data_IF_258212913079
#
_entry.id   IF_258212913079
#
_cell.length_a   1.000
_cell.length_b   1.000
_cell.length_c   1.000
_cell.angle_alpha   90.00
_cell.angle_beta   90.00
_cell.angle_gamma   90.00
#
_symmetry.space_group_name_H-M   'P 1'
#
loop_
_entity.id
_entity.type
_entity.pdbx_description
1 polymer ?
#
# COMPACT_ATOMS: atom_id res chain seq x y z
N UNK A 1 -15.51 -18.86 36.40
CA UNK A 1 -14.36 -18.24 36.36
C UNK A 1 -13.89 -18.65 34.98
N UNK A 2 -14.31 -17.54 33.60
CA UNK A 2 -13.89 -17.55 32.87
C UNK A 2 -12.29 -17.04 32.70
N UNK A 3 -11.97 -18.10 31.91
CA UNK A 3 -10.37 -17.86 31.59
C UNK A 3 -10.18 -16.85 30.36
N UNK A 4 -9.80 -15.67 30.95
CA UNK A 4 -9.30 -14.63 29.72
C UNK A 4 -8.43 -14.93 28.68
N UNK A 5 -8.73 -15.68 27.72
CA UNK A 5 -7.58 -16.09 26.65
C UNK A 5 -6.53 -14.71 26.43
N UNK A 6 -5.45 -14.67 26.74
CA UNK A 6 -4.94 -13.58 26.18
C UNK A 6 -4.49 -13.62 24.50
N UNK A 7 -4.34 -13.00 24.05
CA UNK A 7 -4.18 -13.05 22.41
C UNK A 7 -2.91 -12.29 22.40
N UNK A 8 -2.28 -13.44 22.01
CA UNK A 8 -0.34 -12.61 22.29
C UNK A 8 -0.32 -11.91 20.71
N UNK A 9 -0.28 -11.05 20.50
CA UNK A 9 -0.04 -9.93 19.46
C UNK A 9 1.57 -10.29 18.79
N UNK A 10 1.30 -11.06 18.34
CA UNK A 10 2.47 -11.70 16.70
C UNK A 10 3.10 -10.17 16.83
N UNK A 11 4.59 -10.24 16.73
CA UNK A 11 5.38 -9.23 16.24
C UNK A 11 5.38 -10.05 14.82
N UNK A 12 4.72 -8.98 13.55
CA UNK A 12 4.82 -8.93 12.10
C UNK A 12 6.23 -8.82 12.13
N UNK A 13 6.66 -9.31 11.36
CA UNK A 13 8.50 -9.65 10.70
C UNK A 13 8.53 -8.70 9.79
N UNK A 14 9.83 -8.07 9.64
CA UNK A 14 10.56 -7.36 8.15
C UNK A 14 10.24 -8.38 7.31
N UNK A 15 10.15 -9.92 7.53
CA UNK A 15 9.76 -10.44 6.12
C UNK A 15 8.33 -10.45 5.37
N UNK A 16 7.43 -10.00 6.79
CA UNK A 16 5.70 -9.75 6.54
C UNK A 16 5.80 -8.74 5.83
N UNK A 17 6.56 -7.30 6.07
CA UNK A 17 6.11 -6.21 5.41
C UNK A 17 6.97 -6.10 3.99
N UNK A 18 8.04 -6.70 3.49
CA UNK A 18 8.72 -6.83 2.60
C UNK A 18 8.31 -6.38 1.05
N UNK A 19 6.71 -7.61 0.93
CA UNK A 19 5.84 -6.96 0.06
C UNK A 19 5.88 -5.58 -0.12
N UNK A 20 4.64 -5.19 0.71
CA UNK A 20 4.26 -3.62 0.89
C UNK A 20 5.52 -2.53 0.75
N UNK A 21 6.31 -2.70 1.59
CA UNK A 21 7.90 -1.83 1.51
C UNK A 21 8.28 -1.84 0.19
N UNK A 22 8.57 -3.27 -0.95
CA UNK A 22 8.28 -2.88 -2.62
C UNK A 22 7.69 -2.11 -2.96
N UNK A 23 6.14 -2.56 -3.24
CA UNK A 23 5.09 -1.75 -3.59
C UNK A 23 5.42 -0.28 -3.10
N UNK A 24 5.20 0.22 -1.74
CA UNK A 24 5.37 1.88 -1.71
C UNK A 24 6.70 2.32 -1.96
N UNK A 25 7.78 1.37 -2.27
CA UNK A 25 9.37 2.05 -3.09
C UNK A 25 9.27 2.26 -4.82
N UNK A 26 7.94 1.76 -5.11
CA UNK A 26 7.94 2.17 -6.66
C UNK A 26 7.74 3.31 -6.86
N UNK A 27 8.80 3.78 -7.92
CA UNK A 27 8.69 4.87 -8.72
C UNK A 27 7.31 4.94 -9.44
N UNK A 28 7.08 6.19 -10.36
CA UNK A 28 6.53 6.40 -11.50
C UNK A 28 7.13 5.29 -12.50
N UNK A 29 8.00 5.31 -13.23
CA UNK A 29 8.96 4.64 -13.88
C UNK A 29 8.41 2.98 -13.53
N UNK A 30 8.66 2.58 -12.17
CA UNK A 30 8.58 1.18 -12.28
C UNK A 30 7.34 0.51 -12.29
N UNK A 31 6.11 1.63 -11.95
CA UNK A 31 4.71 1.31 -12.11
C UNK A 31 4.25 1.30 -13.56
N UNK A 32 4.90 1.93 -14.37
CA UNK A 32 4.34 1.89 -15.56
C UNK A 32 5.57 1.02 -16.68
N UNK A 33 6.59 0.25 -16.27
CA UNK A 33 7.28 -0.44 -16.67
C UNK A 33 6.99 -1.64 -16.85
N UNK A 34 6.92 -2.32 -17.88
CA UNK A 34 5.75 -3.36 -17.87
C UNK A 34 6.62 -5.01 -18.11
N UNK A 35 8.07 -4.25 -18.15
CA UNK A 35 9.48 -5.93 -18.29
C UNK A 35 9.49 -5.69 -17.00
N UNK A 36 9.58 -4.82 -15.66
CA UNK A 36 9.78 -4.61 -14.85
C UNK A 36 10.34 -5.97 -13.77
N UNK A 37 9.23 -6.77 -14.04
CA UNK A 37 9.80 -8.73 -13.31
C UNK A 37 9.74 -9.52 -14.16
N UNK A 38 9.60 -9.34 -15.85
CA UNK A 38 9.74 -9.97 -16.31
C UNK A 38 10.57 -11.16 -16.58
N UNK A 39 11.96 -10.75 -15.87
CA UNK A 39 13.29 -12.05 -16.01
C UNK A 39 12.81 -12.46 -14.43
N UNK A 40 11.93 -12.21 -13.95
CA UNK A 40 11.54 -12.59 -12.07
C UNK A 40 10.34 -14.54 -12.35
N UNK A 41 9.98 -13.75 -13.65
CA UNK A 41 8.56 -14.35 -14.03
C UNK A 41 8.89 -16.12 -14.60
N UNK A 42 9.81 -17.13 -13.56
CA UNK A 42 9.79 -18.24 -14.06
C UNK A 42 8.60 -18.92 -14.28
N UNK A 43 8.19 -20.16 -15.16
CA UNK A 43 6.95 -20.60 -14.97
C UNK A 43 6.90 -21.36 -13.82
N UNK A 44 5.94 -20.97 -13.19
CA UNK A 44 5.09 -21.96 -11.71
C UNK A 44 5.33 -22.99 -12.17
N UNK A 45 6.02 -23.59 -11.11
CA UNK A 45 6.27 -25.22 -11.21
C UNK A 45 5.08 -26.15 -11.37
N UNK A 46 5.03 -27.10 -11.30
CA UNK A 46 3.57 -28.08 -11.37
C UNK A 46 4.10 -29.06 -10.10
N UNK A 47 5.12 -29.00 -9.18
CA UNK A 47 5.27 -29.55 -8.07
C UNK A 47 6.58 -28.69 -7.49
N UNK A 48 6.38 -28.67 -6.06
CA UNK A 48 7.17 -28.01 -5.23
C UNK A 48 7.96 -29.12 -3.91
N UNK A 49 9.12 -28.89 -3.71
CA UNK A 49 10.14 -30.27 -2.84
C UNK A 49 9.33 -29.14 -1.18
N UNK A 50 9.47 -27.98 -0.76
CA UNK A 50 8.99 -27.64 0.27
C UNK A 50 8.03 -26.38 -0.26
N UNK A 51 6.99 -26.11 1.02
CA UNK A 51 6.25 -25.12 1.04
C UNK A 51 6.51 -23.96 0.73
N UNK A 52 8.02 -23.32 1.26
CA UNK A 52 8.59 -21.95 1.05
C UNK A 52 8.77 -22.09 -0.36
N UNK A 53 9.11 -22.69 -1.51
CA UNK A 53 9.29 -22.87 -2.47
C UNK A 53 8.27 -22.45 -3.28
N UNK A 54 6.93 -23.16 -3.06
CA UNK A 54 5.67 -22.28 -3.38
C UNK A 54 5.31 -21.06 -3.14
N UNK A 55 5.06 -20.56 -2.20
CA UNK A 55 4.97 -19.65 -2.03
C UNK A 55 5.98 -18.53 -2.71
N UNK A 56 7.16 -18.94 -2.61
CA UNK A 56 8.10 -18.09 -3.14
C UNK A 56 7.93 -17.95 -4.77
N UNK A 57 7.30 -18.47 -5.45
CA UNK A 57 7.41 -18.69 -6.45
C UNK A 57 5.84 -17.84 -7.29
N UNK A 58 5.11 -17.31 -5.98
CA UNK A 58 3.99 -16.49 -6.50
C UNK A 58 4.30 -15.41 -6.10
N UNK A 59 5.33 -14.64 -5.33
CA UNK A 59 5.92 -13.61 -5.17
C UNK A 59 6.05 -12.53 -6.55
N UNK A 60 6.65 -12.91 -7.50
CA UNK A 60 6.93 -12.01 -8.73
C UNK A 60 5.72 -12.00 -9.30
N UNK A 61 4.60 -13.06 -9.44
CA UNK A 61 3.39 -12.92 -10.49
C UNK A 61 2.18 -11.63 -9.46
N UNK A 62 2.44 -12.19 -8.47
CA UNK A 62 1.67 -10.78 -7.59
C UNK A 62 1.92 -9.52 -7.21
N UNK A 63 3.38 -9.07 -7.46
CA UNK A 63 4.19 -8.00 -7.78
C UNK A 63 3.40 -7.72 -8.82
N UNK A 64 3.63 -8.47 -9.93
CA UNK A 64 3.29 -7.63 -11.42
C UNK A 64 1.54 -7.50 -11.25
N UNK A 65 0.81 -8.32 -10.65
CA UNK A 65 -0.79 -7.81 -10.63
C UNK A 65 -0.57 -7.02 -10.31
N UNK A 66 -0.12 -6.31 -9.10
CA UNK A 66 -0.06 -5.82 -8.19
C UNK A 66 0.08 -4.47 -8.83
N UNK A 67 1.34 -4.62 -9.66
CA UNK A 67 1.58 -3.39 -10.70
C UNK A 67 0.82 -2.88 -11.54
N UNK A 68 0.42 -3.58 -12.44
CA UNK A 68 -0.24 -3.75 -13.44
C UNK A 68 -2.07 -3.23 -12.68
N UNK A 69 -2.25 -3.61 -11.53
CA UNK A 69 -3.42 -2.56 -10.72
C UNK A 69 -3.23 -1.22 -10.64
N UNK A 70 -2.28 -1.44 -9.97
CA UNK A 70 -1.47 0.18 -9.57
C UNK A 70 -1.27 1.32 -10.82
N UNK A 71 -0.97 0.84 -12.00
CA UNK A 71 -1.29 0.90 -13.13
C UNK A 71 -2.51 2.23 -13.82
N UNK A 72 -2.90 0.73 -14.05
CA UNK A 72 -4.66 1.17 -14.02
C UNK A 72 -5.17 2.19 -13.28
N UNK A 73 -5.00 2.30 -12.14
CA UNK A 73 -5.73 2.95 -10.86
C UNK A 73 -5.00 4.57 -11.45
N UNK A 74 -3.63 4.43 -11.40
CA UNK A 74 -3.05 5.87 -11.42
C UNK A 74 -3.74 6.47 -13.05
N UNK A 75 -3.68 5.70 -14.57
CA UNK A 75 -4.34 6.33 -15.41
C UNK A 75 -5.73 6.86 -15.51
N UNK A 76 -6.65 6.52 -14.26
CA UNK A 76 -7.57 7.01 -13.87
C UNK A 76 -7.93 8.05 -12.42
N UNK A 77 -7.04 8.60 -12.26
CA UNK A 77 -6.53 9.58 -11.00
C UNK A 77 -7.89 10.41 -10.71
N UNK A 78 -7.86 10.99 -11.84
CA UNK A 78 -8.81 12.26 -11.84
C UNK A 78 -10.21 11.78 -10.93
N UNK A 79 -10.27 10.53 -11.68
CA UNK A 79 -11.88 9.95 -10.94
C UNK A 79 -11.73 9.15 -9.31
N UNK A 80 -10.68 9.23 -8.35
CA UNK A 80 -10.23 8.69 -7.81
C UNK A 80 -11.04 9.39 -6.25
N UNK A 81 -11.12 8.78 -5.55
CA UNK A 81 -11.67 9.68 -4.44
C UNK A 81 -10.43 9.78 -3.66
N UNK A 82 -10.45 10.78 -2.59
CA UNK A 82 -9.18 11.77 -2.83
C UNK A 82 -9.92 12.42 -1.10
N UNK A 83 -8.88 12.83 -0.29
CA UNK A 83 -9.27 13.70 0.64
C UNK A 83 -8.32 15.02 0.80
N UNK A 84 -8.39 16.18 1.86
CA UNK A 84 -7.59 17.07 2.14
C UNK A 84 -6.63 16.58 3.52
N UNK A 85 -5.17 15.96 3.51
CA UNK A 85 -4.61 15.89 5.03
C UNK A 85 -4.41 17.75 5.86
N UNK A 86 -5.11 17.43 6.94
CA UNK A 86 -4.94 18.15 7.90
C UNK A 86 -3.62 17.81 8.95
N UNK A 87 -2.99 16.84 9.15
CA UNK A 87 -2.26 16.29 10.07
C UNK A 87 -1.18 15.63 9.52
N UNK A 88 0.12 15.15 9.81
CA UNK A 88 0.74 13.72 9.64
C UNK A 88 1.66 13.84 10.98
N UNK A 89 1.13 12.76 11.79
CA UNK A 89 1.93 12.64 12.64
C UNK A 89 3.02 11.71 13.01
N UNK A 90 3.90 11.41 13.19
CA UNK A 90 4.89 10.40 13.07
C UNK A 90 4.28 9.60 14.60
N UNK A 91 4.33 8.34 14.33
CA UNK A 91 3.70 7.17 15.40
C UNK A 91 4.60 5.98 15.33
N UNK A 92 4.96 5.90 16.44
CA UNK A 92 5.74 4.69 16.68
C UNK A 92 4.92 3.28 17.44
N UNK A 93 4.99 2.21 16.77
CA UNK A 93 4.40 0.88 16.89
C UNK A 93 5.56 0.03 16.88
N UNK A 94 5.01 -0.78 18.02
CA UNK A 94 6.06 -2.12 18.12
C UNK A 94 6.06 -2.98 17.19
N UNK A 95 5.18 -3.14 15.98
CA UNK A 95 4.59 -3.68 14.94
C UNK A 95 5.10 -3.20 13.47
N UNK A 96 5.12 -1.98 13.44
CA UNK A 96 5.44 -1.25 12.23
C UNK A 96 7.02 -0.39 12.45
N UNK A 97 7.46 -0.55 13.96
CA UNK A 97 8.79 0.67 14.36
C UNK A 97 8.13 2.01 13.81
N UNK A 98 9.33 3.19 13.59
CA UNK A 98 9.19 4.70 13.33
C UNK A 98 8.55 4.51 11.79
N UNK A 99 8.35 3.62 11.30
CA UNK A 99 7.83 4.08 9.18
C UNK A 99 6.17 4.36 9.69
N UNK A 100 5.32 4.29 10.94
CA UNK A 100 4.13 4.50 10.49
C UNK A 100 3.88 6.01 10.78
N UNK A 101 2.63 6.38 10.26
CA UNK A 101 2.48 7.76 10.44
C UNK A 101 0.74 7.81 10.79
N UNK A 102 0.29 8.74 11.72
CA UNK A 102 -0.94 8.98 12.08
C UNK A 102 -1.42 9.77 10.58
N UNK A 103 -2.46 9.43 9.88
CA UNK A 103 -2.87 10.85 8.51
C UNK A 103 -4.08 11.13 9.64
N UNK A 104 -4.36 12.56 9.60
CA UNK A 104 -5.68 12.79 9.63
C UNK A 104 -6.35 13.47 8.71
N UNK A 105 -7.46 13.47 8.38
CA UNK A 105 -8.08 13.60 6.81
C UNK A 105 -9.15 14.12 6.77
N UNK A 106 -9.85 15.19 5.66
CA UNK A 106 -11.21 15.30 5.92
C UNK A 106 -11.86 14.56 5.57
N UNK A 107 -13.41 14.88 4.43
CA UNK A 107 -14.38 13.40 4.50
C UNK A 107 -13.49 13.39 2.85
N UNK A 108 -14.01 12.33 2.74
CA UNK A 108 -13.20 11.60 1.39
C UNK A 108 -14.04 12.17 0.13
N UNK A 109 -14.54 12.44 -0.93
CA UNK A 109 -14.87 12.85 -2.01
C UNK A 109 -15.92 11.83 -2.77
N UNK A 110 -15.89 10.63 -2.34
CA UNK A 110 -16.10 9.36 -3.01
C UNK A 110 -17.22 8.42 -1.44
N UNK A 111 -17.32 7.65 -2.45
CA UNK A 111 -18.17 6.71 -1.54
C UNK A 111 -17.49 6.09 -0.54
N UNK A 112 -17.55 7.02 0.97
CA UNK A 112 -16.54 6.54 1.91
C UNK A 112 -16.30 5.05 2.13
N UNK A 113 -17.41 4.19 2.18
CA UNK A 113 -17.34 2.69 2.47
C UNK A 113 -16.62 1.62 2.12
N UNK A 114 -15.97 2.32 0.83
CA UNK A 114 -15.32 1.32 0.00
C UNK A 114 -13.70 1.78 0.24
N UNK A 115 -13.34 2.98 0.85
CA UNK A 115 -11.95 3.44 1.05
C UNK A 115 -11.68 2.99 2.89
N UNK A 116 -12.46 2.43 3.45
CA UNK A 116 -11.97 2.57 5.23
C UNK A 116 -11.59 0.77 5.16
N UNK A 117 -11.21 0.12 4.34
CA UNK A 117 -10.75 -0.89 4.13
C UNK A 117 -8.97 -0.97 4.81
N UNK A 118 -8.51 -1.20 6.02
CA UNK A 118 -7.44 -1.09 6.10
C UNK A 118 -6.71 -2.73 4.86
N UNK A 119 -5.48 -2.00 3.94
CA UNK A 119 -4.63 -3.10 3.29
C UNK A 119 -4.83 -2.09 1.93
N UNK A 120 -5.15 -0.61 2.05
CA UNK A 120 -5.33 0.02 1.14
C UNK A 120 -4.21 0.82 0.68
N UNK A 121 -3.99 1.18 -0.70
CA UNK A 121 -2.63 2.06 -1.01
C UNK A 121 -3.05 3.13 -1.61
N UNK A 122 -2.74 4.21 -1.12
CA UNK A 122 -2.82 5.95 -1.64
C UNK A 122 -1.97 5.98 -2.19
N UNK A 123 -2.49 7.60 -2.59
CA UNK A 123 -1.15 8.59 -3.19
C UNK A 123 -1.39 9.65 -1.84
N UNK A 124 -0.37 9.83 -1.30
CA UNK A 124 0.21 11.04 -0.60
C UNK A 124 0.84 12.24 -1.80
N UNK A 125 0.30 13.25 -1.65
CA UNK A 125 0.76 14.43 -2.56
C UNK A 125 0.56 15.52 -2.15
N UNK A 126 1.28 16.81 -2.47
CA UNK A 126 1.27 17.99 -2.33
C UNK A 126 0.14 18.87 -3.44
N UNK A 127 -0.53 18.13 -4.07
CA UNK A 127 -1.54 18.48 -4.80
C UNK A 127 -2.57 18.00 -5.32
N UNK A 128 -3.21 18.13 -6.08
CA UNK A 128 -4.60 17.04 -6.49
C UNK A 128 -4.37 16.50 -7.99
N UNK A 129 -3.23 15.56 -8.01
CA UNK A 129 -3.75 14.76 -9.12
C UNK A 129 -4.68 14.88 -10.55
N UNK A 130 -4.50 14.59 -11.22
CA UNK A 130 -5.72 14.91 -12.40
C UNK A 130 -5.42 14.16 -13.78
N UNK A 131 -4.01 13.88 -13.62
CA UNK A 131 -3.86 13.12 -14.89
C UNK A 131 -2.14 12.43 -14.88
N UNK A 132 -1.53 11.27 -15.25
CA UNK A 132 0.01 10.74 -14.90
C UNK A 132 0.75 12.00 -15.24
N UNK A 133 0.72 12.64 -16.11
CA UNK A 133 1.54 14.06 -16.04
C UNK A 133 1.94 14.89 -14.97
N UNK A 134 1.03 14.90 -14.18
CA UNK A 134 0.74 15.68 -13.14
C UNK A 134 2.17 15.16 -12.21
N UNK A 135 2.26 13.61 -11.84
CA UNK A 135 3.22 13.40 -11.12
C UNK A 135 4.28 13.29 -11.49
N UNK A 136 4.91 14.07 -13.03
CA UNK A 136 5.92 14.39 -13.71
C UNK A 136 6.43 16.27 -13.69
N UNK A 137 5.43 16.74 -12.62
CA UNK A 137 6.05 17.89 -13.01
C UNK A 137 6.90 18.38 -11.59
N UNK A 138 8.13 18.88 -12.13
CA UNK A 138 9.05 19.45 -11.03
C UNK A 138 8.39 20.12 -10.43
N UNK A 139 8.50 20.52 -8.71
CA UNK A 139 8.20 20.91 -7.79
C UNK A 139 6.68 20.22 -7.16
N UNK A 140 6.71 19.65 -7.75
CA UNK A 140 5.53 18.67 -7.08
C UNK A 140 5.96 17.30 -6.35
N UNK A 141 5.68 16.58 -5.30
CA UNK A 141 5.99 15.52 -4.76
C UNK A 141 4.70 14.83 -4.20
N UNK A 142 5.09 13.81 -4.20
CA UNK A 142 3.90 12.41 -4.20
C UNK A 142 4.57 11.00 -3.64
N UNK A 143 3.76 10.39 -2.59
CA UNK A 143 4.33 8.87 -2.33
C UNK A 143 3.10 8.21 -2.44
N UNK A 144 3.56 6.77 -2.40
CA UNK A 144 2.87 5.74 -2.03
C UNK A 144 2.85 5.17 -0.48
N UNK A 145 1.43 5.43 -0.40
CA UNK A 145 1.33 4.80 1.46
C UNK A 145 0.55 3.99 1.70
N UNK A 146 0.53 3.15 1.98
CA UNK A 146 -0.31 1.78 2.35
C UNK A 146 -0.97 2.14 3.89
N UNK A 147 -2.24 1.57 4.36
CA UNK A 147 -3.14 2.45 5.24
C UNK A 147 -2.99 0.80 6.22
N UNK A 148 -2.72 0.82 7.48
CA UNK A 148 -2.50 -0.05 8.18
C UNK A 148 -3.60 -0.64 8.61
N UNK A 149 -4.26 0.94 9.31
CA UNK A 149 -5.39 0.78 9.92
C UNK A 149 -6.39 2.02 10.04
N UNK A 150 -7.53 1.97 10.56
CA UNK A 150 -8.26 3.38 10.89
C UNK A 150 -8.88 3.59 12.01
N UNK A 151 -8.62 4.84 12.84
CA UNK A 151 -9.32 5.47 14.30
C UNK A 151 -9.79 6.03 13.71
N UNK A 152 -10.94 5.99 14.04
CA UNK A 152 -12.19 7.63 13.69
C UNK A 152 -12.08 8.01 15.21
N UNK A 153 -11.74 9.71 15.03
CA UNK A 153 -11.21 10.45 15.43
C UNK A 153 -13.06 10.08 16.68
N UNK A 154 -12.84 10.67 17.76
CA UNK A 154 -14.11 10.48 18.56
C UNK A 154 -14.13 11.84 18.37
N UNK A 155 -15.70 12.02 17.95
CA UNK A 155 -16.18 13.16 17.64
C UNK A 155 -16.30 14.02 18.72
N UNK A 156 -16.21 15.81 18.72
CA UNK A 156 -16.59 16.51 19.84
C UNK A 156 -17.62 17.24 19.73
#
# INVERSE_FOLDING_TARGET
MDSKRSRSTKKVSWNDLAFINNVISWSLEDIFDQDLYKNQMDSIGLTFDFAKQYFNSFVPPLLEETRVQLCSCIEIISSSPHAQVFSLQRSHSLQYGSNLHRVETGSFSGDEKELYKSGAVFILADFKPQTVNDFKRNGNWWHLVFSVGISKGEGY
#
